data_IF_955650546582
#
_entry.id   IF_955650546582
#
_cell.length_a   1.000
_cell.length_b   1.000
_cell.length_c   1.000
_cell.angle_alpha   90.00
_cell.angle_beta   90.00
_cell.angle_gamma   90.00
#
_symmetry.space_group_name_H-M   'P 1'
#
loop_
_entity.id
_entity.type
_entity.pdbx_description
1 polymer ?
#
# COMPACT_ATOMS: atom_id res chain seq x y z
N UNK A 1 -0.50 -36.44 -5.17
CA UNK A 1 -0.41 -35.11 -4.89
C UNK A 1 0.19 -34.46 -3.30
N UNK A 2 1.26 -34.72 -3.16
CA UNK A 2 1.55 -33.61 -1.88
C UNK A 2 0.94 -33.44 -1.12
N UNK A 3 0.18 -33.61 0.06
CA UNK A 3 -0.22 -32.33 0.73
C UNK A 3 -0.29 -31.06 1.18
N UNK A 4 1.45 -30.93 1.37
CA UNK A 4 2.11 -29.55 1.64
C UNK A 4 1.79 -28.51 0.33
N UNK A 5 2.22 -29.39 -0.98
CA UNK A 5 2.18 -29.13 -2.21
C UNK A 5 0.57 -28.18 -3.01
N UNK A 6 -0.33 -29.39 -2.46
CA UNK A 6 -1.75 -28.77 -2.55
C UNK A 6 -1.88 -27.83 -2.04
N UNK A 7 -1.96 -27.35 -0.88
CA UNK A 7 -1.96 -26.16 -0.09
C UNK A 7 -1.92 -25.22 -0.33
N UNK A 8 0.03 -25.15 -0.78
CA UNK A 8 0.89 -24.48 -1.50
C UNK A 8 0.07 -23.76 -3.06
N UNK A 9 -0.68 -24.45 -3.59
CA UNK A 9 -1.02 -24.19 -5.15
C UNK A 9 -2.42 -23.71 -4.71
N UNK A 10 -3.08 -24.11 -3.93
CA UNK A 10 -4.75 -23.40 -3.49
C UNK A 10 -4.19 -22.50 -3.21
N UNK A 11 -3.72 -21.79 -2.36
CA UNK A 11 -3.22 -20.62 -1.92
C UNK A 11 -2.42 -19.67 -3.50
N UNK A 12 -2.33 -20.07 -4.14
CA UNK A 12 -1.21 -19.62 -5.45
C UNK A 12 -2.77 -19.28 -6.45
N UNK A 13 -3.64 -20.08 -6.36
CA UNK A 13 -4.88 -20.04 -7.07
C UNK A 13 -5.89 -18.47 -6.47
N UNK A 14 -5.85 -18.73 -5.37
CA UNK A 14 -6.64 -18.07 -4.46
C UNK A 14 -6.20 -16.62 -4.27
N UNK A 15 -4.87 -16.37 -4.90
CA UNK A 15 -4.30 -15.05 -4.66
C UNK A 15 -4.72 -14.53 -6.62
N UNK A 16 -5.35 -15.02 -7.24
CA UNK A 16 -5.43 -14.56 -8.11
C UNK A 16 -6.49 -13.55 -8.55
N UNK A 17 -7.37 -13.88 -7.26
CA UNK A 17 -8.83 -12.75 -6.89
C UNK A 17 -8.28 -11.27 -6.49
N UNK A 18 -7.10 -11.02 -5.87
CA UNK A 18 -6.50 -9.74 -5.61
C UNK A 18 -6.58 -9.03 -7.05
N UNK A 19 -6.22 -9.52 -8.04
CA UNK A 19 -6.42 -8.75 -9.11
C UNK A 19 -7.74 -8.30 -9.73
N UNK A 20 -8.84 -8.78 -9.13
CA UNK A 20 -10.13 -7.56 -9.13
C UNK A 20 -10.86 -6.83 -8.03
N UNK A 21 -9.78 -6.35 -6.74
CA UNK A 21 -9.97 -5.98 -5.93
C UNK A 21 -9.46 -4.53 -6.58
N UNK A 22 -10.26 -3.42 -6.54
CA UNK A 22 -9.88 -1.73 -7.04
C UNK A 22 -9.59 -0.97 -6.43
N UNK A 23 -8.65 -0.32 -6.59
CA UNK A 23 -8.34 1.37 -5.72
C UNK A 23 -8.85 2.15 -5.97
N UNK A 24 -8.73 3.32 -5.44
CA UNK A 24 -9.16 4.77 -6.21
C UNK A 24 -8.38 5.72 -6.71
N UNK A 25 -7.17 4.91 -6.84
CA UNK A 25 -5.78 5.21 -7.60
C UNK A 25 -5.86 4.91 -9.27
N UNK A 26 -6.09 6.03 -10.35
CA UNK A 26 -6.47 5.84 -11.74
C UNK A 26 -4.65 5.45 -12.46
N UNK A 27 -4.56 4.63 -13.19
CA UNK A 27 -3.68 4.17 -14.34
C UNK A 27 -3.43 4.65 -14.95
N UNK A 28 -2.32 5.59 -15.19
CA UNK A 28 -2.36 6.98 -16.60
C UNK A 28 -2.12 6.18 -17.80
N UNK A 29 -1.32 4.90 -17.88
CA UNK A 29 -1.15 4.04 -19.30
C UNK A 29 -2.29 3.22 -19.39
N UNK A 30 -2.93 3.16 -19.12
CA UNK A 30 -4.56 2.14 -19.15
C UNK A 30 -5.19 2.98 -19.08
N UNK A 31 -5.74 4.50 -20.06
CA UNK A 31 -6.85 5.06 -19.69
C UNK A 31 -7.75 5.74 -18.73
N UNK A 32 -6.91 6.04 -17.73
CA UNK A 32 -7.49 5.99 -15.99
C UNK A 32 -8.32 5.10 -15.84
N UNK A 33 -8.00 3.63 -15.88
CA UNK A 33 -8.42 2.70 -15.51
C UNK A 33 -8.27 2.40 -14.05
N UNK A 34 -8.85 2.44 -12.83
CA UNK A 34 -8.56 2.27 -11.48
C UNK A 34 -7.35 0.54 -11.26
N UNK A 35 -6.63 1.36 -10.65
CA UNK A 35 -5.35 0.28 -9.97
C UNK A 35 -6.27 -0.75 -9.44
N UNK A 36 -5.62 -2.11 -9.81
CA UNK A 36 -5.68 -2.82 -8.71
C UNK A 36 -4.71 -3.13 -8.03
N UNK A 37 -4.61 -3.96 -6.50
CA UNK A 37 -4.17 -4.23 -5.53
C UNK A 37 -3.05 -4.83 -6.24
N UNK A 38 -2.82 -6.13 -7.16
CA UNK A 38 -2.16 -6.87 -7.43
C UNK A 38 -0.77 -5.98 -8.09
N UNK A 39 -1.66 -4.99 -9.38
CA UNK A 39 -0.67 -4.21 -9.99
C UNK A 39 -0.03 -3.31 -9.22
N UNK A 40 -0.63 -2.71 -8.25
CA UNK A 40 0.04 -1.74 -7.16
C UNK A 40 1.37 -2.61 -6.13
N UNK A 41 0.29 -3.78 -5.93
CA UNK A 41 1.76 -4.44 -5.02
C UNK A 41 3.08 -4.77 -5.86
N UNK A 42 2.84 -5.33 -7.14
CA UNK A 42 3.89 -5.49 -7.86
C UNK A 42 4.75 -3.79 -7.83
N UNK A 43 3.99 -2.87 -8.40
CA UNK A 43 4.69 -1.58 -8.42
C UNK A 43 5.59 -0.87 -7.50
N UNK A 44 5.15 -1.20 -5.86
CA UNK A 44 5.89 -0.56 -4.86
C UNK A 44 6.84 -1.77 -4.46
N UNK A 45 6.72 -3.09 -4.83
CA UNK A 45 8.00 -4.28 -4.72
C UNK A 45 8.95 -3.75 -5.44
N UNK A 46 8.41 -3.17 -6.80
CA UNK A 46 9.81 -3.10 -7.38
C UNK A 46 9.85 -1.68 -7.40
N UNK A 47 9.44 -0.86 -6.55
CA UNK A 47 9.96 0.34 -6.23
C UNK A 47 11.08 0.35 -4.86
N UNK A 48 11.15 -0.38 -4.29
CA UNK A 48 11.67 -1.16 -2.76
C UNK A 48 12.81 -1.25 -3.12
N UNK A 49 13.33 -2.26 -4.49
CA UNK A 49 14.65 -2.54 -4.78
C UNK A 49 15.32 -1.24 -5.55
N UNK A 50 14.45 0.15 -6.41
CA UNK A 50 15.04 0.51 -6.31
C UNK A 50 15.41 1.67 -5.86
N UNK A 51 14.68 2.37 -4.21
CA UNK A 51 14.46 3.16 -3.53
C UNK A 51 15.52 2.39 -2.36
N UNK A 52 15.95 1.66 -2.20
CA UNK A 52 16.62 1.36 -1.29
C UNK A 52 17.58 1.89 -0.25
N UNK A 53 18.50 2.82 -0.93
CA UNK A 53 19.63 3.60 -0.96
C UNK A 53 19.18 4.72 0.68
N UNK A 54 17.27 5.17 -0.23
CA UNK A 54 17.31 6.28 0.77
C UNK A 54 15.92 5.80 2.01
N UNK A 55 16.41 4.45 2.71
CA UNK A 55 16.03 3.96 4.10
C UNK A 55 16.70 4.76 5.01
N UNK A 56 16.02 5.65 5.86
CA UNK A 56 16.40 5.65 6.94
C UNK A 56 17.41 5.02 7.83
N UNK A 57 17.18 3.44 7.84
CA UNK A 57 17.97 2.44 8.54
C UNK A 57 18.01 1.62 7.94
N UNK A 58 19.20 0.47 7.86
CA UNK A 58 19.67 -0.86 7.13
C UNK A 58 18.41 -1.52 7.15
N UNK A 59 18.10 -1.81 5.85
CA UNK A 59 16.94 -3.00 5.39
C UNK A 59 17.24 -4.11 4.77
N UNK A 60 16.82 -4.98 4.93
CA UNK A 60 16.75 -6.48 4.24
C UNK A 60 15.82 -6.11 2.85
N UNK A 61 16.60 -5.73 1.99
CA UNK A 61 15.65 -5.48 0.53
C UNK A 61 14.79 -6.69 0.31
N UNK A 62 15.14 -7.77 0.02
CA UNK A 62 14.84 -9.01 -0.34
C UNK A 62 13.43 -9.75 0.73
N UNK A 63 13.69 -9.13 1.91
CA UNK A 63 12.55 -9.10 2.70
C UNK A 63 11.20 -8.10 2.55
N UNK A 64 12.02 -6.50 2.66
CA UNK A 64 10.84 -5.96 1.89
C UNK A 64 10.22 -6.03 1.01
N UNK A 65 10.56 -6.54 -0.26
CA UNK A 65 10.05 -6.76 -1.83
C UNK A 65 8.83 -8.07 -0.90
N UNK A 66 9.42 -8.84 0.03
CA UNK A 66 8.66 -10.52 0.32
C UNK A 66 7.85 -9.60 0.80
N UNK A 67 7.53 -8.92 2.06
CA UNK A 67 6.20 -8.23 2.68
C UNK A 67 4.92 -7.29 1.58
N UNK A 68 6.13 -6.33 0.89
CA UNK A 68 5.14 -5.85 -0.07
C UNK A 68 4.39 -6.95 -1.13
N UNK A 69 4.66 -7.79 -1.56
CA UNK A 69 3.96 -9.06 -2.18
C UNK A 69 2.71 -9.68 -1.58
N UNK A 70 3.30 -9.71 -0.11
CA UNK A 70 1.83 -10.24 0.70
C UNK A 70 1.18 -8.92 1.47
N UNK A 71 1.54 -7.60 1.54
CA UNK A 71 0.86 -6.51 2.61
C UNK A 71 -0.82 -6.54 2.30
N UNK A 72 -1.22 -6.47 0.73
CA UNK A 72 -2.82 -6.10 0.81
C UNK A 72 -3.43 -7.57 0.16
N UNK A 73 -2.59 -8.97 0.67
CA UNK A 73 -3.41 -9.84 0.11
C UNK A 73 -5.15 -10.13 0.57
N UNK A 74 -4.98 -9.31 2.08
CA UNK A 74 -6.55 -9.57 2.68
C UNK A 74 -7.32 -8.70 2.34
N UNK A 75 -6.88 -7.65 1.31
CA UNK A 75 -8.29 -7.22 0.61
C UNK A 75 -9.13 -7.93 -0.51
N UNK A 76 -8.67 -9.23 -0.94
CA UNK A 76 -9.52 -10.24 -1.45
C UNK A 76 -10.54 -10.32 -0.72
N UNK A 77 -10.90 -10.39 0.83
CA UNK A 77 -12.00 -10.46 1.70
C UNK A 77 -12.32 -9.33 2.20
N UNK A 78 -11.28 -8.38 2.76
CA UNK A 78 -11.64 -6.84 3.46
C UNK A 78 -11.98 -6.06 2.31
N UNK A 79 -11.81 -6.23 0.86
CA UNK A 79 -12.07 -4.77 -0.04
C UNK A 79 -10.26 -3.83 0.20
N UNK A 80 -10.06 -2.96 -1.08
CA UNK A 80 -9.58 -2.09 -0.27
C UNK A 80 -9.98 -1.10 0.23
N UNK A 81 -9.45 -0.08 1.39
CA UNK A 81 -9.89 0.98 1.39
C UNK A 81 -9.39 2.35 1.78
N UNK A 82 -10.36 3.26 0.80
CA UNK A 82 -9.56 4.75 0.82
C UNK A 82 -8.79 5.21 2.14
N UNK A 83 -7.63 5.32 1.97
CA UNK A 83 -6.85 6.01 2.87
C UNK A 83 -7.27 7.15 3.83
N UNK A 84 -8.00 8.19 2.92
CA UNK A 84 -8.46 9.52 3.44
C UNK A 84 -9.88 9.22 3.82
N UNK A 85 -10.90 7.99 4.28
CA UNK A 85 -12.01 7.79 4.35
C UNK A 85 -11.96 7.33 6.03
N UNK A 86 -11.88 8.00 7.03
CA UNK A 86 -11.77 7.62 8.40
C UNK A 86 -13.20 6.99 9.16
N UNK A 87 -14.06 6.81 8.65
CA UNK A 87 -15.11 6.31 8.78
C UNK A 87 -15.11 4.77 8.48
N UNK A 88 -14.95 4.37 7.19
CA UNK A 88 -14.84 3.33 6.67
C UNK A 88 -12.88 2.14 7.60
N UNK A 89 -12.14 2.72 7.64
CA UNK A 89 -10.96 2.48 8.70
C UNK A 89 -11.79 1.60 9.94
N UNK A 90 -12.50 2.08 10.54
CA UNK A 90 -12.79 1.08 12.03
C UNK A 90 -13.15 -0.25 12.10
N UNK A 91 -14.02 -0.49 10.96
CA UNK A 91 -14.38 -2.01 11.03
C UNK A 91 -12.69 -2.83 9.91
N UNK A 92 -12.36 -1.82 9.52
CA UNK A 92 -11.42 -2.45 8.35
C UNK A 92 -10.27 -3.09 8.88
N UNK A 93 -9.56 -3.07 10.47
CA UNK A 93 -8.81 -4.26 10.84
C UNK A 93 -9.09 -5.32 11.04
N UNK A 94 -11.06 -5.66 12.05
CA UNK A 94 -11.36 -7.05 11.73
C UNK A 94 -11.23 -7.48 10.55
N UNK A 95 -11.59 -6.44 9.53
CA UNK A 95 -11.97 -7.67 8.34
C UNK A 95 -10.99 -7.68 8.09
N UNK A 96 -9.80 -7.21 8.02
CA UNK A 96 -8.41 -7.63 7.22
C UNK A 96 -7.80 -8.56 8.34
N UNK A 97 -8.11 -8.82 9.61
CA UNK A 97 -7.75 -9.91 10.30
C UNK A 97 -8.20 -11.19 10.51
N UNK A 98 -9.42 -10.97 10.06
CA UNK A 98 -10.22 -12.28 9.32
C UNK A 98 -10.08 -12.40 8.50
N UNK A 99 -9.59 -12.03 7.22
CA UNK A 99 -9.36 -12.20 5.87
C UNK A 99 -7.83 -12.82 5.97
N UNK A 100 -6.71 -12.66 6.72
CA UNK A 100 -5.70 -12.81 7.14
C UNK A 100 -5.70 -14.14 7.63
N UNK A 101 -7.04 -14.69 8.54
CA UNK A 101 -6.61 -15.52 9.03
C UNK A 101 -6.99 -16.79 8.21
N UNK A 102 -8.01 -16.20 7.66
CA UNK A 102 -8.80 -17.13 6.14
C UNK A 102 -7.33 -17.80 5.18
N UNK A 103 -6.93 -16.64 4.80
CA UNK A 103 -5.88 -16.82 3.35
C UNK A 103 -4.80 -17.83 4.02
N UNK A 104 -3.92 -17.36 5.22
CA UNK A 104 -2.95 -17.88 5.64
C UNK A 104 -2.99 -19.39 5.74
N UNK A 105 -3.95 -19.49 6.63
CA UNK A 105 -4.53 -20.96 6.95
C UNK A 105 -4.31 -22.02 5.86
N UNK A 106 -5.06 -21.26 4.23
CA UNK A 106 -4.46 -22.17 3.29
C UNK A 106 -3.74 -22.75 3.10
N UNK A 107 -2.36 -22.27 3.86
CA UNK A 107 -0.79 -22.97 3.75
C UNK A 107 -0.49 -23.88 4.00
N UNK A 108 0.79 -24.54 4.17
CA UNK A 108 1.36 -25.25 5.42
C UNK A 108 1.44 -24.71 6.57
N UNK A 109 1.02 -24.95 8.35
CA UNK A 109 1.21 -24.34 9.48
C UNK A 109 2.91 -23.70 9.80
N UNK A 110 3.56 -24.40 8.98
CA UNK A 110 4.96 -23.52 8.94
C UNK A 110 5.12 -21.79 8.18
N UNK A 111 4.65 -22.38 6.97
CA UNK A 111 4.59 -20.95 5.86
C UNK A 111 3.31 -20.29 6.36
N UNK A 112 2.46 -20.74 6.49
CA UNK A 112 1.10 -20.06 7.21
C UNK A 112 1.86 -18.70 8.36
N UNK A 113 1.71 -19.80 9.69
CA UNK A 113 2.60 -18.62 10.70
C UNK A 113 3.84 -17.77 9.87
N UNK A 114 4.62 -17.84 9.70
CA UNK A 114 5.91 -17.35 8.98
C UNK A 114 5.07 -15.94 8.11
N UNK A 115 4.58 -16.29 7.28
CA UNK A 115 3.67 -15.26 6.30
C UNK A 115 2.98 -14.36 6.87
N UNK A 116 1.66 -15.15 7.96
CA UNK A 116 1.08 -13.93 8.88
C UNK A 116 1.69 -13.08 9.61
N UNK A 117 2.90 -13.57 10.03
CA UNK A 117 4.12 -13.02 11.32
C UNK A 117 4.36 -11.75 10.01
N UNK A 118 5.09 -12.23 9.08
CA UNK A 118 5.00 -10.87 7.95
C UNK A 118 4.63 -9.97 7.88
N UNK A 119 3.36 -10.40 7.32
CA UNK A 119 2.41 -9.20 7.30
C UNK A 119 1.69 -8.59 8.48
N UNK A 120 1.54 -9.08 9.61
CA UNK A 120 1.35 -8.45 11.04
C UNK A 120 2.14 -7.57 11.70
N UNK A 121 3.66 -7.43 11.08
CA UNK A 121 4.87 -6.48 11.45
C UNK A 121 4.37 -5.51 10.50
N UNK A 122 4.17 -5.57 9.13
CA UNK A 122 4.39 -4.77 7.65
C UNK A 122 2.97 -3.80 9.00
N UNK A 123 1.87 -4.40 8.94
CA UNK A 123 0.79 -3.97 9.80
C UNK A 123 1.21 -2.61 10.81
N UNK A 124 1.82 -3.53 11.80
CA UNK A 124 2.22 -3.02 13.13
C UNK A 124 3.37 -2.12 12.63
N UNK A 125 4.02 -2.02 11.65
CA UNK A 125 5.46 -1.04 11.48
C UNK A 125 6.09 -0.62 12.29
N UNK A 126 6.57 -1.86 12.83
CA UNK A 126 7.60 -2.48 13.63
C UNK A 126 9.07 -2.59 14.03
N UNK A 127 9.50 -2.79 12.28
CA UNK A 127 10.56 -3.12 12.28
C UNK A 127 10.86 -1.69 11.17
N UNK A 128 12.61 -1.59 10.92
CA UNK A 128 13.02 -0.64 9.94
C UNK A 128 12.15 -1.26 8.31
N UNK A 129 12.62 -2.35 8.50
CA UNK A 129 12.18 -3.11 7.00
C UNK A 129 10.35 -2.84 6.42
N UNK A 130 9.55 -3.12 7.49
CA UNK A 130 8.66 -2.71 7.76
C UNK A 130 7.63 -1.22 7.41
N UNK A 131 8.84 -0.18 8.07
CA UNK A 131 8.36 1.08 7.96
C UNK A 131 8.73 1.50 6.89
N UNK A 132 10.20 1.07 6.05
CA UNK A 132 10.25 1.56 5.10
C UNK A 132 9.30 1.36 4.50
N UNK A 133 8.95 -0.46 3.92
CA UNK A 133 7.56 -1.19 3.21
C UNK A 133 6.55 0.00 2.91
N UNK A 134 6.17 0.43 4.46
CA UNK A 134 5.01 1.44 3.88
C UNK A 134 5.56 2.75 4.02
N UNK A 135 6.40 3.02 4.12
CA UNK A 135 6.88 4.07 3.39
C UNK A 135 6.44 4.35 1.93
N UNK A 136 6.64 3.28 1.61
CA UNK A 136 7.05 3.26 -0.28
C UNK A 136 5.79 3.16 -0.95
N UNK A 137 4.57 2.41 -0.05
CA UNK A 137 3.30 1.75 -0.47
C UNK A 137 2.28 3.46 -0.64
N UNK A 138 2.70 4.42 0.66
CA UNK A 138 2.18 5.27 0.66
C UNK A 138 2.56 6.74 -0.51
N UNK A 139 3.85 5.83 -1.00
CA UNK A 139 4.28 7.08 -2.44
C UNK A 139 3.66 6.76 -3.61
N UNK A 140 3.49 5.39 -3.70
CA UNK A 140 2.71 5.25 -5.12
C UNK A 140 1.61 6.22 -5.29
N UNK A 141 0.73 5.96 -4.53
CA UNK A 141 -0.72 6.59 -5.11
C UNK A 141 -0.27 7.87 -4.88
N UNK A 142 0.16 8.91 -3.99
CA UNK A 142 0.94 10.39 -4.18
C UNK A 142 1.51 10.43 -5.43
N UNK A 143 2.48 9.63 -5.89
CA UNK A 143 3.31 10.37 -7.37
C UNK A 143 2.45 9.68 -8.48
N UNK A 144 0.92 9.23 -7.96
CA UNK A 144 0.39 8.73 -9.50
C UNK A 144 -0.63 9.88 -9.56
N UNK A 145 -1.20 10.28 -8.30
CA UNK A 145 -1.91 11.71 -8.33
C UNK A 145 -1.74 12.89 -8.74
N UNK A 146 0.45 13.10 -8.26
CA UNK A 146 0.61 14.24 -9.00
C UNK A 146 0.41 14.14 -10.40
N UNK A 147 1.23 13.08 -11.11
CA UNK A 147 1.27 12.63 -12.34
C UNK A 147 -0.39 12.56 -13.28
N UNK A 148 -1.14 12.44 -12.87
CA UNK A 148 -2.62 13.01 -12.89
C UNK A 148 -3.49 13.91 -12.37
N UNK A 149 -2.64 15.11 -12.26
CA UNK A 149 -3.22 16.43 -12.17
C UNK A 149 -4.23 16.36 -11.07
N UNK A 150 -3.43 15.45 -9.67
CA UNK A 150 -4.35 15.66 -8.67
C UNK A 150 -6.01 14.66 -9.09
N UNK A 151 -5.91 13.72 -9.85
CA UNK A 151 -7.20 13.05 -9.68
C UNK A 151 -7.77 12.54 -9.08
N UNK A 152 -7.52 11.73 -8.11
CA UNK A 152 -8.24 11.25 -7.17
C UNK A 152 -8.50 12.25 -5.43
N UNK A 153 -7.53 13.08 -5.73
CA UNK A 153 -7.87 13.91 -4.83
C UNK A 153 -8.84 14.88 -5.17
N UNK A 154 -8.87 15.43 -6.34
CA UNK A 154 -10.07 16.29 -6.91
C UNK A 154 -11.50 16.09 -6.93
N UNK A 155 -11.36 14.08 -7.39
CA UNK A 155 -12.85 13.44 -7.05
C UNK A 155 -13.29 13.12 -6.12
N UNK A 156 -12.32 13.34 -5.09
CA UNK A 156 -13.05 12.51 -3.29
C UNK A 156 -12.80 14.22 -3.00
N UNK A 157 -12.72 15.17 -3.07
CA UNK A 157 -12.38 16.51 -2.33
C UNK A 157 -11.62 16.53 -1.26
N UNK A 158 -9.89 15.65 -1.84
CA UNK A 158 -9.20 15.52 -0.70
C UNK A 158 -8.20 16.46 -0.49
N UNK A 159 -8.43 17.35 1.20
CA UNK A 159 -7.41 18.80 1.12
C UNK A 159 -5.80 18.15 1.34
N UNK A 160 -5.23 19.42 1.13
CA UNK A 160 -3.51 19.44 1.57
C UNK A 160 -3.17 18.47 2.65
N UNK A 161 -3.93 19.31 3.89
CA UNK A 161 -3.70 19.12 5.62
C UNK A 161 -4.11 17.36 5.06
N UNK A 162 -5.07 16.72 4.90
CA UNK A 162 -5.38 15.08 5.19
C UNK A 162 -4.20 14.45 4.41
N UNK A 163 -3.59 15.22 2.97
CA UNK A 163 -2.39 14.29 2.42
C UNK A 163 -1.40 14.50 3.59
N UNK A 164 -1.31 15.59 3.91
CA UNK A 164 -0.18 15.88 4.82
C UNK A 164 0.00 14.91 6.05
N UNK A 165 -0.82 15.16 6.80
CA UNK A 165 -1.32 14.19 8.26
C UNK A 165 -1.41 12.68 7.38
N UNK A 166 -2.06 12.17 6.83
CA UNK A 166 -1.82 10.57 6.53
C UNK A 166 -0.55 10.33 6.32
N UNK A 167 0.30 11.11 5.72
CA UNK A 167 1.44 10.78 4.33
C UNK A 167 2.60 11.19 5.01
N UNK A 168 2.35 12.18 6.40
CA UNK A 168 3.56 12.23 6.99
C UNK A 168 4.62 10.87 7.71
N UNK A 169 3.81 9.75 7.71
CA UNK A 169 4.32 8.51 8.19
C UNK A 169 5.41 7.99 7.09
N UNK A 170 5.58 8.69 5.80
CA UNK A 170 6.66 8.24 5.09
C UNK A 170 7.79 8.48 5.41
N UNK A 171 8.34 9.53 6.45
CA UNK A 171 9.14 9.99 7.30
C UNK A 171 9.22 8.90 8.10
N UNK A 172 9.14 8.24 8.56
CA UNK A 172 9.48 6.37 9.35
C UNK A 172 10.17 5.74 8.76
N UNK A 173 9.60 5.48 7.41
CA UNK A 173 10.91 4.58 6.71
C UNK A 173 11.97 5.06 5.64
N UNK A 174 11.47 6.54 5.27
CA UNK A 174 12.44 7.39 4.61
C UNK A 174 12.03 8.94 4.63
N UNK A 175 12.85 9.97 5.58
CA UNK A 175 13.09 11.15 5.63
C UNK A 175 12.96 11.87 3.79
N UNK A 176 14.16 11.35 3.07
CA UNK A 176 14.34 11.54 1.97
C UNK A 176 13.10 11.61 1.01
N UNK A 177 12.13 10.71 1.49
CA UNK A 177 11.20 10.25 0.24
C UNK A 177 10.25 11.41 0.35
N UNK A 178 10.16 10.88 2.03
CA UNK A 178 8.74 12.29 2.47
C UNK A 178 9.35 13.93 2.29
N UNK A 179 10.45 14.46 1.92
CA UNK A 179 10.93 15.74 1.48
C UNK A 179 11.06 16.20 -0.04
N UNK A 180 11.06 14.91 -0.54
CA UNK A 180 10.15 14.72 -1.73
C UNK A 180 9.06 15.22 -1.84
N UNK A 181 8.35 14.16 -1.41
CA UNK A 181 6.76 14.09 -1.49
C UNK A 181 6.26 15.52 -0.71
N UNK A 182 6.31 15.98 -0.03
CA UNK A 182 6.02 17.54 0.85
C UNK A 182 6.46 18.53 -0.74
N UNK A 183 6.71 18.57 -1.21
CA UNK A 183 8.02 19.33 -2.43
C UNK A 183 6.40 18.92 -3.66
N UNK A 184 6.09 17.80 -3.94
CA UNK A 184 5.05 16.82 -5.08
C UNK A 184 3.99 17.86 -4.35
N UNK A 185 3.69 18.02 -3.05
CA UNK A 185 2.00 18.21 -2.74
C UNK A 185 2.19 19.86 -2.75
N UNK A 186 3.04 20.69 -2.52
CA UNK A 186 3.23 22.10 -2.87
C UNK A 186 2.78 22.67 -3.74
N UNK A 187 3.51 21.90 -5.07
CA UNK A 187 3.27 22.14 -6.74
C UNK A 187 1.98 21.44 -7.04
N UNK A 188 1.49 20.28 -6.41
CA UNK A 188 0.20 20.31 -6.77
C UNK A 188 -1.09 21.15 -6.15
N UNK A 189 -0.87 22.00 -5.08
CA UNK A 189 -1.22 23.10 -4.74
C UNK A 189 -1.90 24.32 -5.57
N UNK A 190 -0.20 24.39 -5.81
CA UNK A 190 0.04 25.90 -7.00
C UNK A 190 -0.71 25.85 -8.32
N UNK A 191 -0.65 23.98 -8.65
CA UNK A 191 -1.57 23.80 -9.83
C UNK A 191 -2.49 23.58 -10.13
N UNK A 192 -3.23 24.18 -8.84
CA UNK A 192 -4.95 23.87 -8.35
C UNK A 192 -4.98 22.82 -8.81
N UNK A 193 -4.28 21.07 -8.23
CA UNK A 193 -4.68 19.74 -8.57
C UNK A 193 -4.94 18.88 -7.12
N UNK A 194 -4.44 19.95 -6.00
CA UNK A 194 -4.96 19.42 -4.46
C UNK A 194 -5.64 20.92 -3.78
N UNK A 195 -6.61 20.90 -2.68
CA UNK A 195 -7.61 21.73 -2.20
C UNK A 195 -6.49 22.31 -1.30
N UNK A 196 -6.09 23.29 -1.19
CA UNK A 196 -5.64 23.79 -0.14
C UNK A 196 -7.10 24.81 1.13
N UNK A 197 -7.20 24.57 2.40
CA UNK A 197 -8.34 24.74 2.95
C UNK A 197 -7.67 26.24 3.54
N UNK A 198 -6.78 27.05 3.45
CA UNK A 198 -7.28 28.48 3.22
C UNK A 198 -7.46 29.36 2.38
N UNK A 199 -8.48 29.09 1.73
CA UNK A 199 -9.39 29.89 0.81
C UNK A 199 -10.94 29.43 1.56
N UNK A 200 -11.25 30.28 2.03
CA UNK A 200 -12.48 30.67 2.55
C UNK A 200 -12.85 32.66 2.07
#
# INVERSE_FOLDING_TARGET
>A
MNERLGKQLSLIIELDQLKSVLRRTRVKSANGRLENSAEHSWHVALMAILMEEHANDSVDISRVVKMLLLHDIVEIDAGDTFVYDVAASLEQEEKELAAAERLFSMLPSDQGLELKTLWLEFESASTADAKFAKALDRLIPMLLNFHNEGQSWKEHGVTKEQVLGVNSKIALGSQTLWDEAKRMIEQAVDNGWLKNNEEI
#
